data_IF_950192983082
#
_entry.id   IF_950192983082
#
_cell.length_a   1.000
_cell.length_b   1.000
_cell.length_c   1.000
_cell.angle_alpha   90.00
_cell.angle_beta   90.00
_cell.angle_gamma   90.00
#
_symmetry.space_group_name_H-M   'P 1'
#
loop_
_entity.id
_entity.type
_entity.pdbx_description
1 polymer ?
#
# COMPACT_ATOMS: atom_id res chain seq x y z
N UNK A 1 -2.21 -24.81 12.32
CA UNK A 1 -3.68 -24.47 11.33
C UNK A 1 -3.17 -24.36 10.32
N UNK A 2 -3.77 -24.77 9.31
CA UNK A 2 -3.45 -24.58 7.72
C UNK A 2 -3.74 -23.31 7.25
N UNK A 3 -3.38 -22.67 6.29
CA UNK A 3 -3.32 -21.40 5.89
C UNK A 3 -4.92 -21.40 4.74
N UNK A 4 -5.60 -20.61 4.60
CA UNK A 4 -6.44 -20.45 3.07
C UNK A 4 -6.10 -19.93 2.46
N UNK A 5 -5.98 -19.90 1.32
CA UNK A 5 -6.27 -19.16 0.01
C UNK A 5 -7.26 -17.58 -0.04
N UNK A 6 -7.06 -16.71 0.08
CA UNK A 6 -7.97 -15.69 0.03
C UNK A 6 -9.07 -15.83 -0.85
N UNK A 7 -10.32 -15.44 -0.90
CA UNK A 7 -11.35 -16.03 -1.67
C UNK A 7 -10.94 -14.66 -2.98
N UNK A 8 -10.82 -12.97 -2.76
CA UNK A 8 -11.30 -12.46 -3.26
C UNK A 8 -9.78 -11.17 -3.15
N UNK A 9 -9.49 -10.57 -3.81
CA UNK A 9 -8.69 -9.54 -3.77
C UNK A 9 -9.51 -8.25 -3.95
N UNK A 10 -9.28 -7.82 -2.49
CA UNK A 10 -10.27 -6.40 -1.79
C UNK A 10 -8.98 -5.29 -3.08
N UNK A 11 -9.73 -4.40 -3.49
CA UNK A 11 -9.45 -3.07 -4.49
C UNK A 11 -8.27 -2.39 -4.06
N UNK A 12 -8.39 -2.10 -2.79
CA UNK A 12 -6.97 -1.76 -2.47
C UNK A 12 -5.80 -2.57 -2.43
N UNK A 13 -5.77 -3.37 -1.80
CA UNK A 13 -4.83 -4.72 -1.96
C UNK A 13 -4.36 -5.05 -3.24
N UNK A 14 -5.21 -4.83 -4.52
CA UNK A 14 -5.04 -5.10 -6.05
C UNK A 14 -4.55 -4.03 -6.59
N UNK A 15 -4.39 -2.70 -5.83
CA UNK A 15 -3.89 -1.40 -6.60
C UNK A 15 -2.49 -1.41 -5.94
N UNK A 16 -1.92 -2.26 -5.18
CA UNK A 16 -0.98 -2.52 -4.76
C UNK A 16 -0.20 -3.88 -5.30
N UNK A 17 -1.22 -4.56 -5.72
CA UNK A 17 -0.25 -5.67 -6.74
C UNK A 17 0.24 -5.63 -8.12
N UNK A 18 -0.57 -4.22 -8.73
CA UNK A 18 -0.62 -4.02 -10.13
C UNK A 18 0.81 -2.89 -10.06
N UNK A 19 0.58 -2.19 -9.33
CA UNK A 19 2.48 -1.35 -8.98
C UNK A 19 3.11 -2.73 -9.00
N UNK A 20 3.24 -3.31 -7.75
CA UNK A 20 4.26 -4.26 -8.01
C UNK A 20 4.47 -4.77 -8.73
N UNK A 21 3.38 -5.99 -9.44
CA UNK A 21 3.62 -6.47 -11.19
C UNK A 21 4.03 -5.19 -12.56
N UNK A 22 3.49 -3.54 -12.31
CA UNK A 22 4.21 -2.76 -12.95
C UNK A 22 6.06 -2.74 -12.83
N UNK A 23 6.08 -2.93 -11.61
CA UNK A 23 8.03 -3.11 -11.67
C UNK A 23 8.24 -4.49 -12.22
N UNK A 24 8.04 -5.35 -11.13
CA UNK A 24 8.47 -6.82 -11.15
C UNK A 24 8.60 -7.50 -12.72
N UNK A 25 7.32 -7.56 -13.31
CA UNK A 25 6.75 -8.30 -14.49
C UNK A 25 5.94 -6.94 -15.25
N UNK A 26 6.34 -6.01 -15.81
CA UNK A 26 5.73 -5.36 -16.79
C UNK A 26 4.82 -6.09 -18.13
N UNK A 27 5.54 -7.01 -18.40
CA UNK A 27 4.96 -7.74 -19.47
C UNK A 27 3.75 -8.53 -18.98
N UNK A 28 2.99 -8.64 -18.02
CA UNK A 28 2.07 -9.27 -17.62
C UNK A 28 2.09 -10.78 -16.96
N UNK A 29 1.21 -11.47 -16.67
CA UNK A 29 1.07 -12.52 -16.06
C UNK A 29 1.42 -13.75 -16.45
N UNK A 30 2.55 -13.88 -17.75
CA UNK A 30 3.02 -14.69 -18.66
C UNK A 30 4.61 -14.48 -18.04
N UNK A 31 4.91 -13.44 -17.69
CA UNK A 31 6.64 -13.19 -17.89
C UNK A 31 7.41 -14.25 -17.06
N UNK A 32 8.46 -15.13 -17.49
CA UNK A 32 9.17 -15.34 -16.87
C UNK A 32 10.72 -14.86 -17.00
N UNK A 33 11.59 -15.66 -15.93
CA UNK A 33 12.98 -15.06 -15.86
C UNK A 33 13.85 -14.16 -17.01
N UNK A 34 14.33 -13.45 -17.29
CA UNK A 34 14.96 -12.71 -18.61
C UNK A 34 13.84 -12.96 -19.78
N UNK A 35 12.34 -12.53 -19.49
CA UNK A 35 11.78 -12.15 -20.54
C UNK A 35 11.32 -13.38 -21.38
N UNK A 36 11.33 -14.51 -21.40
CA UNK A 36 11.72 -16.07 -21.81
C UNK A 36 10.23 -16.47 -22.32
N UNK A 37 9.59 -16.23 -22.03
CA UNK A 37 7.99 -16.47 -21.82
C UNK A 37 8.08 -17.35 -23.24
N UNK A 38 8.55 -16.67 -24.79
CA UNK A 38 8.13 -16.95 -26.03
C UNK A 38 8.88 -18.59 -26.41
N UNK A 39 9.60 -18.82 -24.99
CA UNK A 39 10.44 -20.39 -25.35
C UNK A 39 9.15 -21.45 -24.35
N UNK A 40 8.02 -20.94 -23.90
CA UNK A 40 6.95 -22.08 -23.28
C UNK A 40 6.28 -22.14 -24.43
N UNK A 41 5.90 -23.45 -24.17
CA UNK A 41 4.95 -24.14 -25.66
C UNK A 41 3.51 -24.06 -25.39
N UNK A 42 3.10 -23.58 -23.61
CA UNK A 42 1.81 -22.20 -23.59
C UNK A 42 2.20 -21.54 -23.23
N UNK A 43 1.04 -20.34 -22.53
CA UNK A 43 1.38 -19.26 -21.76
C UNK A 43 1.34 -19.65 -20.26
N UNK A 44 2.36 -18.97 -19.58
CA UNK A 44 2.48 -19.34 -18.21
C UNK A 44 0.83 -19.40 -17.25
N UNK A 45 0.22 -19.01 -18.01
CA UNK A 45 -1.24 -18.26 -17.43
C UNK A 45 -1.78 -20.07 -17.56
N UNK A 46 -1.68 -20.58 -18.65
CA UNK A 46 -2.31 -21.65 -18.86
C UNK A 46 -1.72 -23.51 -18.43
N UNK A 47 -0.90 -23.10 -17.91
CA UNK A 47 0.52 -24.44 -17.14
C UNK A 47 -0.05 -24.50 -15.45
N UNK A 48 -0.07 -25.63 -15.29
CA UNK A 48 -0.21 -26.40 -13.79
C UNK A 48 0.43 -25.52 -12.79
N UNK A 49 0.59 -25.64 -11.36
CA UNK A 49 0.79 -24.87 -10.88
C UNK A 49 2.29 -26.24 -10.99
N UNK A 50 1.75 -27.71 -11.01
CA UNK A 50 3.10 -28.73 -10.92
C UNK A 50 3.89 -28.44 -12.20
N UNK A 51 3.26 -27.75 -13.32
CA UNK A 51 4.15 -27.62 -14.29
C UNK A 51 5.22 -26.62 -13.62
N UNK A 52 4.75 -25.99 -13.46
CA UNK A 52 5.28 -24.68 -13.42
C UNK A 52 5.94 -24.76 -12.73
N UNK A 53 6.31 -25.48 -10.97
CA UNK A 53 7.05 -26.10 -10.30
C UNK A 53 8.36 -26.63 -10.58
N UNK A 54 7.95 -27.42 -11.53
CA UNK A 54 8.83 -28.12 -12.48
C UNK A 54 9.61 -27.73 -13.81
N UNK A 55 8.94 -27.17 -14.48
CA UNK A 55 9.87 -25.84 -15.11
C UNK A 55 10.67 -24.80 -14.36
N UNK A 56 10.25 -24.23 -13.30
CA UNK A 56 10.74 -23.48 -12.41
C UNK A 56 12.63 -24.15 -12.16
N UNK A 57 12.22 -25.54 -11.99
CA UNK A 57 13.39 -26.23 -11.12
C UNK A 57 14.42 -26.10 -12.28
N UNK A 58 14.10 -26.44 -13.28
CA UNK A 58 15.13 -25.78 -14.96
C UNK A 58 15.50 -24.87 -14.60
N UNK A 59 14.87 -23.54 -14.60
CA UNK A 59 14.82 -22.08 -14.98
C UNK A 59 16.25 -21.86 -13.61
N UNK A 60 16.01 -22.44 -12.39
CA UNK A 60 17.09 -21.98 -11.30
C UNK A 60 18.05 -22.55 -11.90
N UNK A 61 18.59 -23.32 -12.21
CA UNK A 61 19.41 -23.79 -13.19
C UNK A 61 20.62 -23.48 -14.22
N UNK A 62 21.60 -22.74 -13.69
CA UNK A 62 22.45 -22.09 -15.12
C UNK A 62 23.13 -23.30 -15.72
N UNK A 63 23.47 -24.41 -15.26
CA UNK A 63 23.82 -25.10 -16.59
C UNK A 63 22.82 -25.49 -17.52
N UNK A 64 21.46 -25.43 -17.41
CA UNK A 64 20.36 -25.82 -17.73
C UNK A 64 20.13 -24.78 -18.61
N UNK A 65 19.90 -23.69 -18.30
CA UNK A 65 19.67 -22.04 -18.91
C UNK A 65 20.83 -21.88 -19.75
N UNK A 66 21.86 -22.29 -19.78
CA UNK A 66 23.04 -22.03 -20.37
C UNK A 66 22.97 -23.11 -21.92
N UNK A 67 22.69 -24.40 -21.62
CA UNK A 67 22.84 -25.16 -22.53
C UNK A 67 21.01 -24.98 -23.49
N UNK A 68 20.44 -24.94 -23.00
CA UNK A 68 18.92 -24.91 -23.63
C UNK A 68 18.28 -23.38 -24.44
N UNK A 69 18.48 -22.16 -23.50
CA UNK A 69 18.52 -21.04 -23.71
C UNK A 69 19.97 -20.32 -23.96
N UNK A 70 21.15 -20.27 -24.18
CA UNK A 70 21.83 -19.49 -24.19
C UNK A 70 22.34 -18.63 -23.33
N UNK A 71 21.99 -18.40 -22.35
CA UNK A 71 21.36 -17.19 -21.21
C UNK A 71 22.84 -17.75 -19.53
N UNK A 72 23.16 -16.33 -19.91
CA UNK A 72 24.87 -16.68 -18.35
C UNK A 72 24.24 -16.80 -16.92
N UNK A 73 22.74 -16.31 -17.03
CA UNK A 73 22.09 -16.34 -15.22
C UNK A 73 20.86 -16.93 -15.57
N UNK A 74 20.98 -17.37 -13.98
CA UNK A 74 19.17 -18.30 -13.61
C UNK A 74 18.47 -17.80 -12.52
N UNK A 75 17.04 -17.90 -13.01
CA UNK A 75 16.25 -17.46 -12.19
C UNK A 75 14.98 -18.41 -11.83
N UNK A 76 14.12 -19.25 -10.80
CA UNK A 76 13.10 -19.61 -11.26
C UNK A 76 11.78 -18.63 -11.11
N UNK A 77 12.02 -17.00 -11.45
CA UNK A 77 10.97 -16.06 -10.74
C UNK A 77 10.38 -16.03 -12.39
N UNK A 78 8.79 -16.31 -11.88
CA UNK A 78 7.80 -16.60 -12.74
C UNK A 78 6.71 -15.27 -12.33
N UNK A 79 5.34 -15.64 -12.87
CA UNK A 79 4.68 -14.50 -13.25
C UNK A 79 4.60 -13.23 -12.85
N UNK A 80 3.31 -12.24 -12.55
CA UNK A 80 3.35 -11.16 -12.65
C UNK A 80 4.07 -10.66 -11.28
N UNK A 81 4.13 -11.41 -10.32
CA UNK A 81 5.07 -11.34 -9.00
C UNK A 81 5.75 -11.44 -9.18
N UNK A 82 6.69 -12.70 -10.07
CA UNK A 82 7.66 -13.10 -9.78
C UNK A 82 8.22 -13.98 -8.78
N UNK A 83 7.17 -14.79 -8.49
CA UNK A 83 7.53 -15.61 -7.49
C UNK A 83 8.58 -16.96 -8.14
N UNK A 84 8.94 -17.40 -7.13
CA UNK A 84 10.13 -18.00 -6.86
C UNK A 84 10.07 -19.20 -6.50
N UNK A 85 10.50 -20.68 -7.08
CA UNK A 85 10.28 -22.11 -6.88
C UNK A 85 9.63 -22.06 -5.53
N UNK A 86 10.76 -21.82 -4.83
CA UNK A 86 10.56 -22.29 -3.05
C UNK A 86 9.57 -21.65 -2.37
N UNK A 87 9.64 -20.10 -2.84
CA UNK A 87 8.05 -19.50 -2.41
C UNK A 87 6.53 -20.66 -3.01
N UNK A 88 6.52 -20.72 -4.07
CA UNK A 88 5.58 -21.80 -4.60
C UNK A 88 5.24 -22.84 -4.02
N UNK A 89 6.79 -23.53 -3.42
CA UNK A 89 6.35 -25.16 -3.01
C UNK A 89 5.88 -24.68 -1.65
N UNK A 90 6.30 -23.49 -0.72
CA UNK A 90 6.00 -23.10 0.75
C UNK A 90 4.12 -22.87 0.51
N UNK A 91 4.07 -22.34 -0.34
CA UNK A 91 2.32 -21.53 0.07
C UNK A 91 1.54 -22.89 -0.71
N UNK A 92 2.18 -24.25 -1.16
CA UNK A 92 1.52 -25.63 -1.78
C UNK A 92 1.06 -26.56 -0.60
N UNK A 93 2.58 -26.20 0.39
CA UNK A 93 2.15 -26.84 1.90
C UNK A 93 1.37 -26.20 3.15
N UNK A 94 1.49 -24.95 3.03
CA UNK A 94 0.77 -24.01 3.68
C UNK A 94 -0.69 -24.22 3.52
N UNK A 95 -1.16 -24.24 2.36
CA UNK A 95 -2.44 -23.87 1.55
C UNK A 95 -3.35 -25.08 0.86
N UNK A 96 -3.98 -25.98 1.86
CA UNK A 96 -4.35 -27.43 1.27
C UNK A 96 -5.21 -27.25 -0.21
N UNK A 97 -5.80 -26.39 -0.72
CA UNK A 97 -6.49 -26.27 -2.10
C UNK A 97 -5.73 -26.05 -3.10
N UNK A 98 -4.09 -25.90 -2.96
CA UNK A 98 -3.23 -25.73 -3.93
C UNK A 98 -2.91 -27.05 -4.05
N UNK A 99 -2.69 -27.94 -5.23
CA UNK A 99 -1.81 -28.98 -5.89
C UNK A 99 -1.72 -28.45 -7.05
N UNK A 100 -0.72 -29.89 -7.70
CA UNK A 100 0.14 -29.81 -8.74
C UNK A 100 -1.09 -29.37 -10.18
N UNK A 101 -2.24 -30.10 -10.15
CA UNK A 101 -3.19 -29.60 -10.88
C UNK A 101 -4.26 -27.90 -11.24
N UNK A 102 -3.83 -26.88 -9.86
CA UNK A 102 -3.90 -25.74 -10.23
C UNK A 102 -4.02 -24.97 -11.41
N UNK A 103 -4.52 -24.74 -11.82
CA UNK A 103 -4.07 -23.81 -13.18
C UNK A 103 -3.63 -22.39 -12.65
N UNK A 104 -2.45 -22.23 -13.10
CA UNK A 104 -1.59 -21.08 -12.90
C UNK A 104 -2.01 -19.70 -13.34
N UNK A 105 -3.64 -19.39 -13.40
CA UNK A 105 -4.50 -18.27 -14.12
C UNK A 105 -3.87 -17.18 -13.27
N UNK A 106 -4.20 -15.90 -14.01
CA UNK A 106 -4.38 -14.49 -13.92
C UNK A 106 -4.59 -14.46 -12.00
N UNK A 107 -5.91 -14.71 -12.48
CA UNK A 107 -7.02 -14.80 -10.68
C UNK A 107 -5.82 -15.35 -9.63
N UNK A 108 -5.24 -16.83 -9.94
CA UNK A 108 -4.53 -16.97 -9.10
C UNK A 108 -3.30 -16.63 -8.97
N UNK A 109 -2.71 -15.62 -9.92
CA UNK A 109 -1.38 -15.02 -8.98
C UNK A 109 -1.46 -13.85 -8.46
N UNK A 110 -3.19 -13.36 -8.50
CA UNK A 110 -3.66 -12.60 -8.03
C UNK A 110 -3.43 -12.77 -5.90
N UNK A 111 -4.15 -13.75 -6.07
CA UNK A 111 -4.67 -14.58 -4.85
C UNK A 111 -3.23 -14.58 -4.43
N UNK A 112 -2.20 -15.53 -5.04
CA UNK A 112 -1.17 -15.89 -4.38
C UNK A 112 -0.15 -14.32 -4.33
N UNK A 113 -0.30 -13.62 -4.94
CA UNK A 113 0.30 -12.03 -4.73
C UNK A 113 0.04 -11.27 -3.22
N UNK A 114 -1.51 -11.82 -3.04
CA UNK A 114 -2.60 -11.30 -1.95
C UNK A 114 -2.00 -12.13 -1.41
N UNK A 115 -1.86 -13.35 -0.66
CA UNK A 115 -1.60 -14.24 0.01
C UNK A 115 0.03 -13.77 0.70
N UNK A 116 1.02 -13.50 0.01
CA UNK A 116 2.11 -12.86 0.28
C UNK A 116 2.06 -11.47 0.85
N UNK A 117 1.08 -10.37 0.18
CA UNK A 117 1.32 -8.75 1.12
C UNK A 117 0.29 -9.64 2.20
N UNK A 118 -0.35 -10.25 2.48
CA UNK A 118 -0.94 -10.67 4.29
C UNK A 118 -0.12 -11.32 4.82
N UNK A 119 1.17 -12.28 4.62
CA UNK A 119 2.06 -13.16 5.18
C UNK A 119 2.84 -11.83 5.80
N UNK A 120 2.84 -10.72 5.15
CA UNK A 120 4.20 -9.55 5.10
C UNK A 120 3.23 -8.78 6.22
N UNK A 121 2.32 -8.68 6.54
CA UNK A 121 1.39 -7.72 7.48
C UNK A 121 0.59 -6.84 6.75
N UNK A 122 0.36 -7.26 5.76
CA UNK A 122 -1.21 -5.99 4.56
C UNK A 122 -1.44 -5.95 5.62
N UNK A 123 -2.78 -6.61 6.24
CA UNK A 123 -3.60 -6.41 7.36
C UNK A 123 -3.47 -5.87 8.57
N UNK A 124 -2.01 -5.67 8.97
CA UNK A 124 -1.44 -5.00 9.82
C UNK A 124 -1.22 -3.09 9.40
N UNK A 125 -0.49 -3.36 8.39
CA UNK A 125 -0.79 -1.91 7.71
C UNK A 125 -1.66 -1.12 7.24
N UNK A 126 -2.72 -2.11 6.76
CA UNK A 126 -4.45 -1.36 6.60
C UNK A 126 -4.94 -0.77 7.98
N UNK A 127 -4.80 -2.07 9.34
CA UNK A 127 -4.93 -1.36 10.26
C UNK A 127 -4.50 -0.17 10.90
N UNK A 128 -3.37 0.07 10.67
CA UNK A 128 -2.51 0.59 11.25
C UNK A 128 -1.53 0.81 12.02
N UNK A 129 -1.60 -0.79 12.77
CA UNK A 129 -0.53 -1.62 13.51
C UNK A 129 0.51 -1.58 12.99
N UNK A 130 1.15 -1.75 11.63
CA UNK A 130 2.35 -1.62 10.70
C UNK A 130 2.12 0.10 10.08
N UNK A 131 2.95 1.14 10.47
CA UNK A 131 3.79 2.26 10.16
C UNK A 131 4.38 2.22 8.57
N UNK A 132 3.81 3.19 7.79
CA UNK A 132 4.69 3.22 6.26
C UNK A 132 6.01 2.65 5.65
N UNK A 133 6.70 3.27 6.69
CA UNK A 133 7.63 2.42 6.83
C UNK A 133 8.19 1.19 7.02
N UNK A 134 7.73 0.99 8.29
CA UNK A 134 7.80 -0.47 8.42
C UNK A 134 6.89 -2.09 7.68
N UNK A 135 6.08 -1.34 6.89
CA UNK A 135 5.50 -2.51 5.80
C UNK A 135 6.51 -1.95 4.64
N UNK A 136 6.94 -0.75 3.96
CA UNK A 136 7.65 -1.06 3.12
C UNK A 136 9.00 -1.52 3.38
N UNK A 137 9.61 -2.34 4.52
CA UNK A 137 10.63 -2.67 5.18
C UNK A 137 9.84 -4.07 4.83
N UNK A 138 9.28 -4.70 5.37
CA UNK A 138 7.74 -5.76 4.70
C UNK A 138 7.85 -6.36 3.56
N UNK A 139 7.54 -4.98 2.49
CA UNK A 139 8.04 -5.59 0.65
C UNK A 139 8.96 -5.41 0.54
N UNK A 140 9.94 -5.08 0.54
CA UNK A 140 11.22 -5.16 0.36
C UNK A 140 11.66 -6.41 0.81
N UNK A 141 11.70 -6.82 1.71
CA UNK A 141 11.86 -8.65 2.20
C UNK A 141 11.13 -9.44 1.28
N UNK A 142 10.22 -9.13 0.98
CA UNK A 142 9.38 -10.11 -0.40
C UNK A 142 9.84 -10.22 -1.95
N UNK A 143 10.03 -8.55 -2.25
CA UNK A 143 10.06 -7.98 -3.63
C UNK A 143 11.81 -7.41 -3.91
N UNK A 144 12.30 -7.88 -4.48
CA UNK A 144 13.99 -7.46 -4.35
C UNK A 144 14.27 -5.88 -5.17
N UNK A 145 13.12 -5.93 -5.91
CA UNK A 145 12.99 -4.60 -7.15
C UNK A 145 12.20 -3.43 -5.28
N UNK A 146 11.91 -3.62 -4.54
CA UNK A 146 11.52 -2.56 -3.47
C UNK A 146 12.78 -1.88 -2.98
N UNK A 147 13.06 -1.24 -2.87
CA UNK A 147 13.82 -0.08 -2.06
C UNK A 147 13.43 -0.27 -0.64
N UNK A 148 14.32 0.09 0.51
CA UNK A 148 13.90 0.15 2.05
C UNK A 148 13.28 1.59 1.89
N UNK A 149 12.70 2.32 2.76
CA UNK A 149 12.29 3.38 3.02
C UNK A 149 13.29 4.12 3.94
N UNK A 150 14.06 3.65 5.01
CA UNK A 150 14.74 3.65 5.86
C UNK A 150 15.93 3.48 6.12
N UNK A 151 17.05 3.67 6.51
CA UNK A 151 18.61 3.23 6.53
C UNK A 151 18.04 2.32 8.06
N UNK A 152 18.70 1.06 7.50
CA UNK A 152 18.12 -0.30 7.85
C UNK A 152 19.33 -1.80 8.52
N UNK A 153 19.40 -2.55 8.64
CA UNK A 153 20.35 -4.08 8.47
C UNK A 153 19.22 -4.99 7.08
N UNK A 154 20.04 -4.76 6.21
CA UNK A 154 19.47 -5.56 4.65
C UNK A 154 20.10 -7.12 5.19
N UNK A 155 20.11 -7.79 4.40
CA UNK A 155 20.10 -9.12 4.59
C UNK A 155 21.23 -9.33 4.43
N UNK A 156 22.40 -8.72 3.81
CA UNK A 156 24.04 -9.22 3.49
C UNK A 156 24.76 -8.07 4.44
N UNK A 157 24.58 -6.59 4.41
CA UNK A 157 24.86 -5.79 5.21
C UNK A 157 23.51 -4.11 5.42
N UNK A 158 24.55 -2.85 6.22
CA UNK A 158 23.89 -2.03 6.36
C UNK A 158 23.38 -1.94 4.83
N UNK A 159 22.08 -0.76 4.73
CA UNK A 159 21.43 -0.72 3.67
C UNK A 159 20.92 0.77 3.88
N UNK A 160 21.05 1.90 2.85
CA UNK A 160 20.60 2.98 3.04
C UNK A 160 19.14 3.26 2.41
N UNK A 161 18.51 3.84 2.72
CA UNK A 161 17.17 4.07 2.37
C UNK A 161 17.43 4.69 0.56
N UNK A 162 16.60 3.97 -0.43
CA UNK A 162 16.82 3.54 -1.35
C UNK A 162 17.35 2.22 -2.10
N UNK A 163 17.97 1.68 -1.51
CA UNK A 163 18.63 0.25 -1.96
C UNK A 163 17.98 -0.74 -1.68
N UNK A 164 17.97 -1.52 -2.14
CA UNK A 164 16.93 -3.12 -1.94
C UNK A 164 17.78 -3.88 -0.90
N UNK A 165 17.01 -4.11 -0.48
CA UNK A 165 17.05 -5.08 1.29
C UNK A 165 18.24 -6.05 1.42
N UNK A 166 18.14 -6.89 -0.21
CA UNK A 166 19.49 -7.72 -0.56
C UNK A 166 21.05 -7.23 -1.33
N UNK A 167 20.57 -6.05 -0.72
CA UNK A 167 21.74 -5.00 -1.52
C UNK A 167 23.05 -5.97 -0.79
N UNK A 168 24.17 -5.94 -1.84
CA UNK A 168 25.76 -6.83 -1.70
C UNK A 168 25.42 -8.50 -1.82
N UNK A 169 24.61 -8.53 -2.69
CA UNK A 169 25.08 -10.39 -3.25
C UNK A 169 25.27 -9.78 -5.01
N UNK A 170 25.22 -9.02 -5.47
CA UNK A 170 25.58 -8.23 -6.45
C UNK A 170 24.99 -8.75 -7.50
N UNK A 171 23.62 -9.30 -7.45
CA UNK A 171 22.58 -9.75 -8.23
C UNK A 171 20.96 -8.48 -8.24
N UNK A 172 20.75 -8.48 -6.63
CA UNK A 172 19.39 -7.59 -6.55
C UNK A 172 19.56 -5.87 -6.14
N UNK A 173 18.96 -5.04 -6.76
CA UNK A 173 18.67 -4.04 -7.29
C UNK A 173 17.22 -3.61 -6.81
N UNK A 174 17.07 -2.35 -6.06
CA UNK A 174 15.66 -1.38 -6.01
C UNK A 174 15.14 -0.90 -7.33
N UNK A 175 14.43 -1.03 -8.14
CA UNK A 175 14.18 -0.56 -9.56
C UNK A 175 13.25 0.32 -9.05
N UNK A 176 12.43 1.21 -8.27
CA UNK A 176 11.84 1.82 -8.09
C UNK A 176 12.19 2.72 -6.78
N UNK A 177 12.27 4.26 -7.41
CA UNK A 177 12.26 5.11 -5.81
C UNK A 177 11.34 5.45 -4.61
N UNK A 178 11.77 5.47 -3.63
CA UNK A 178 11.30 5.36 -2.18
C UNK A 178 9.61 6.32 -1.99
N UNK A 179 9.62 7.04 -2.66
CA UNK A 179 8.62 8.57 -3.31
C UNK A 179 7.59 7.79 -3.10
N UNK A 180 8.32 6.75 -4.61
CA UNK A 180 6.48 6.25 -5.66
C UNK A 180 6.42 4.98 -4.68
N UNK A 181 7.04 4.20 -3.76
CA UNK A 181 6.18 3.35 -3.12
C UNK A 181 5.47 4.09 -2.06
N UNK A 182 6.36 5.22 -1.53
CA UNK A 182 5.53 5.73 -0.23
C UNK A 182 4.27 6.46 -0.74
N UNK A 183 4.56 6.96 -2.28
CA UNK A 183 3.29 7.58 -2.55
C UNK A 183 2.01 6.39 -2.87
N UNK A 184 2.53 5.05 -3.07
CA UNK A 184 1.19 4.27 -3.75
C UNK A 184 0.70 3.51 -2.03
N UNK A 185 1.71 3.78 -1.02
CA UNK A 185 1.34 2.88 0.12
C UNK A 185 0.21 3.67 0.56
N UNK A 186 0.23 4.83 0.52
CA UNK A 186 -0.80 6.58 1.44
C UNK A 186 -1.80 6.41 0.06
N UNK A 187 -1.56 5.87 -1.05
CA UNK A 187 -2.80 5.55 -2.01
C UNK A 187 -4.26 4.36 -1.18
N UNK A 188 -2.96 3.39 -0.90
CA UNK A 188 -3.77 2.15 -0.65
C UNK A 188 -4.62 2.18 0.85
N UNK A 189 -4.23 3.38 1.30
CA UNK A 189 -4.49 3.88 2.88
C UNK A 189 -5.74 4.33 3.04
N UNK A 190 -5.99 5.02 1.52
CA UNK A 190 -7.02 6.21 1.06
C UNK A 190 -7.89 5.26 0.61
N UNK A 191 -7.59 4.12 -0.36
CA UNK A 191 -8.91 3.66 -1.10
C UNK A 191 -9.07 2.68 0.10
N UNK A 192 -8.34 2.09 1.43
CA UNK A 192 -8.53 0.97 2.30
C UNK A 192 -10.17 1.61 2.69
N UNK A 193 -9.89 3.10 3.42
CA UNK A 193 -10.70 4.21 3.84
C UNK A 193 -11.68 4.10 3.52
N UNK A 194 -11.94 4.71 2.26
CA UNK A 194 -13.13 4.79 1.18
C UNK A 194 -13.84 3.59 0.95
N UNK A 195 -13.68 2.34 0.74
CA UNK A 195 -14.28 1.50 0.70
C UNK A 195 -14.55 0.78 2.48
N UNK A 196 -13.98 1.36 2.89
CA UNK A 196 -14.87 0.97 4.82
C UNK A 196 -15.77 1.83 4.66
N UNK A 197 -16.13 3.07 4.58
CA UNK A 197 -17.01 3.92 4.53
C UNK A 197 -18.39 3.97 3.93
N UNK A 198 -18.20 3.63 2.94
CA UNK A 198 -19.06 2.88 1.35
C UNK A 198 -20.00 1.67 2.22
N UNK A 199 -19.56 0.75 2.84
CA UNK A 199 -20.18 -0.10 3.36
C UNK A 199 -20.63 -0.19 4.79
N UNK A 200 -20.63 1.00 5.13
CA UNK A 200 -21.57 1.38 6.22
C UNK A 200 -22.93 1.62 6.09
N UNK A 201 -24.46 0.71 5.91
CA UNK A 201 -25.83 1.25 6.18
C UNK A 201 -25.50 2.85 6.57
N UNK A 202 -25.79 3.85 6.15
CA UNK A 202 -26.40 5.00 6.08
C UNK A 202 -27.45 5.06 7.12
N UNK A 203 -26.99 5.05 8.89
CA UNK A 203 -27.85 5.42 9.81
C UNK A 203 -29.26 6.32 9.05
N UNK A 204 -30.49 6.38 8.51
CA UNK A 204 -31.16 7.37 8.40
C UNK A 204 -31.68 7.67 9.47
N UNK A 205 -31.11 8.87 10.07
CA UNK A 205 -31.61 9.90 10.91
C UNK A 205 -33.36 10.23 10.52
N UNK A 206 -34.49 9.82 10.53
CA UNK A 206 -35.72 9.93 10.05
C UNK A 206 -35.94 11.81 10.42
N UNK A 207 -36.29 11.71 8.69
CA UNK A 207 -36.47 13.44 8.67
C UNK A 207 -37.99 14.34 9.20
N UNK A 208 -38.17 15.31 10.42
CA UNK A 208 -39.57 15.63 10.28
C UNK A 208 -40.02 16.03 9.25
N UNK A 209 -41.53 15.52 9.27
CA UNK A 209 -42.62 14.97 8.02
C UNK A 209 -42.97 16.77 7.70
N UNK A 210 -43.07 16.75 6.72
CA UNK A 210 -43.99 17.99 5.97
C UNK A 210 -45.05 17.19 5.23
N UNK A 211 -46.34 17.89 5.19
CA UNK A 211 -47.56 17.40 4.54
C UNK A 211 -47.37 18.19 3.06
N UNK A 212 -47.41 17.14 1.96
CA UNK A 212 -47.98 17.23 0.43
C UNK A 212 -49.22 18.44 0.67
N UNK A 213 -49.78 18.55 -0.77
CA UNK A 213 -48.90 18.91 -2.18
C UNK A 213 -49.57 20.39 -2.25
N UNK A 214 -48.73 20.84 -3.71
CA UNK A 214 -49.50 21.19 -4.98
C UNK A 214 -48.60 22.08 -5.98
N UNK A 215 -48.33 21.40 -6.95
CA UNK A 215 -48.33 22.78 -8.24
C UNK A 215 -46.55 23.27 -8.94
N UNK A 216 -46.31 22.18 -10.28
CA UNK A 216 -45.28 23.07 -11.09
C UNK A 216 -43.98 22.65 -11.17
N UNK A 217 -43.59 21.66 -12.53
CA UNK A 217 -42.19 21.77 -12.66
C UNK A 217 -41.82 23.10 -13.58
N UNK A 218 -41.04 23.13 -13.31
CA UNK A 218 -39.84 24.32 -14.21
C UNK A 218 -38.64 24.18 -13.95
N UNK A 219 -38.00 24.19 -14.98
CA UNK A 219 -36.37 23.65 -15.27
C UNK A 219 -36.06 25.07 -15.21
N UNK A 220 -34.97 24.72 -13.92
CA UNK A 220 -33.72 25.81 -14.14
C UNK A 220 -32.67 24.99 -13.38
N UNK A 221 -31.12 25.18 -13.94
CA UNK A 221 -30.11 24.48 -13.16
C UNK A 221 -29.49 25.05 -12.17
N UNK A 222 -29.23 23.70 -11.38
CA UNK A 222 -28.87 23.68 -9.95
C UNK A 222 -27.66 24.59 -9.60
N UNK A 223 -27.95 25.26 -8.31
CA UNK A 223 -26.66 26.23 -8.08
C UNK A 223 -25.78 25.35 -7.10
N UNK A 224 -24.56 26.03 -7.59
CA UNK A 224 -23.27 25.77 -6.54
C UNK A 224 -23.61 26.06 -5.34
N UNK A 225 -23.60 25.09 -4.12
CA UNK A 225 -23.05 24.76 -2.79
C UNK A 225 -22.34 25.95 -3.22
N UNK A 226 -22.46 27.34 -2.37
CA UNK A 226 -21.04 28.07 -1.86
C UNK A 226 -20.75 28.05 -0.90
N UNK A 227 -20.16 27.52 -0.43
CA UNK A 227 -18.89 26.77 0.72
C UNK A 227 -18.64 28.38 0.93
N UNK A 228 -19.19 29.16 2.19
CA UNK A 228 -19.22 30.46 2.22
C UNK A 228 -17.67 30.82 3.07
N UNK A 229 -16.78 31.54 2.08
CA UNK A 229 -15.39 31.63 2.55
C UNK A 229 -15.00 32.86 4.14
N UNK A 230 -16.19 32.91 4.16
CA UNK A 230 -15.70 34.32 5.20
C UNK A 230 -15.99 33.59 6.47
N UNK A 231 -16.04 32.43 6.61
CA UNK A 231 -15.69 31.47 8.52
C UNK A 231 -14.10 31.37 8.19
N UNK A 232 -13.33 31.49 7.27
CA UNK A 232 -11.62 30.94 7.67
C UNK A 232 -11.11 32.17 8.91
N UNK A 233 -11.48 33.23 8.87
CA UNK A 233 -10.88 34.62 9.64
C UNK A 233 -10.72 34.44 11.36
N UNK A 234 -11.47 33.60 11.70
CA UNK A 234 -11.61 33.25 13.24
C UNK A 234 -10.24 33.05 13.68
N UNK A 235 -9.30 33.80 14.75
CA UNK A 235 -8.32 32.80 15.59
C UNK A 235 -8.68 31.77 16.46
N UNK A 236 -7.93 30.87 15.95
CA UNK A 236 -8.54 29.72 17.07
C UNK A 236 -8.13 29.83 18.79
N UNK A 237 -7.41 30.93 18.88
CA UNK A 237 -7.39 31.20 20.40
C UNK A 237 -8.06 31.69 21.20
N UNK A 238 -9.66 31.95 20.49
CA UNK A 238 -10.76 32.44 21.78
C UNK A 238 -11.52 31.47 21.20
N UNK A 239 -11.46 29.84 20.59
CA UNK A 239 -12.83 28.98 20.72
C UNK A 239 -12.31 27.94 21.89
N UNK A 240 -13.53 28.06 22.52
CA UNK A 240 -13.91 27.54 23.83
C UNK A 240 -13.68 25.76 23.25
N UNK A 241 -14.33 25.49 22.65
CA UNK A 241 -14.66 24.31 22.17
C UNK A 241 -13.48 23.35 21.64
N UNK A 242 -12.70 24.06 20.75
CA UNK A 242 -11.36 23.56 20.36
C UNK A 242 -10.51 23.31 21.68
N UNK A 243 -10.47 24.23 22.24
CA UNK A 243 -9.30 23.75 23.54
C UNK A 243 -9.93 22.86 24.49
N UNK A 244 -11.18 22.59 24.91
CA UNK A 244 -11.87 21.06 25.20
C UNK A 244 -11.50 20.17 24.48
N UNK A 245 -11.64 19.95 23.22
CA UNK A 245 -11.19 18.69 22.80
C UNK A 245 -9.26 18.59 22.78
N UNK A 246 -8.90 19.64 22.78
CA UNK A 246 -7.65 19.60 23.02
C UNK A 246 -6.99 19.05 24.26
N UNK A 247 -7.69 19.67 25.53
CA UNK A 247 -7.76 19.20 27.25
C UNK A 247 -7.66 17.54 26.94
N UNK A 248 -9.07 17.43 26.45
CA UNK A 248 -10.00 15.82 26.66
C UNK A 248 -9.33 14.98 26.38
N UNK A 249 -8.44 14.99 24.89
CA UNK A 249 -8.05 14.15 24.08
C UNK A 249 -6.60 13.86 24.48
N UNK A 250 -6.03 14.87 24.99
CA UNK A 250 -4.24 14.70 24.95
C UNK A 250 -4.19 14.41 26.22
N UNK A 251 -4.92 15.17 27.58
CA UNK A 251 -4.47 15.01 28.72
C UNK A 251 -4.83 13.97 29.31
N UNK A 252 -5.86 13.34 29.34
CA UNK A 252 -6.60 12.57 29.94
C UNK A 252 -5.85 10.86 29.60
N UNK A 253 -5.24 10.59 28.83
CA UNK A 253 -4.53 9.28 28.45
C UNK A 253 -3.31 9.39 28.91
N UNK A 254 -2.61 10.41 29.44
CA UNK A 254 -1.04 10.21 30.10
C UNK A 254 -0.72 10.87 31.40
N UNK A 255 -1.38 11.11 32.14
CA UNK A 255 -1.59 11.02 33.76
C UNK A 255 -1.58 9.84 34.59
N UNK A 256 -1.78 8.77 33.97
CA UNK A 256 -2.21 7.77 35.06
C UNK A 256 -0.69 6.51 34.88
N UNK A 257 0.82 7.05 34.12
CA UNK A 257 1.64 5.84 34.38
C UNK A 257 2.80 5.97 33.63
N UNK A 258 3.24 7.29 33.96
CA UNK A 258 5.01 7.39 34.15
C UNK A 258 5.52 8.57 35.32
N UNK A 259 6.76 7.25 35.69
CA UNK A 259 7.48 8.43 37.10
C UNK A 259 8.65 8.81 36.12
N UNK A 260 9.00 8.76 34.96
CA UNK A 260 10.13 9.79 34.61
C UNK A 260 10.26 11.25 34.09
N UNK A 261 10.53 12.12 34.64
CA UNK A 261 10.53 13.59 34.54
C UNK A 261 10.99 13.94 33.09
N UNK A 262 11.63 13.20 32.58
CA UNK A 262 12.71 13.20 30.84
C UNK A 262 12.00 12.57 30.12
N UNK A 263 10.91 11.96 30.42
CA UNK A 263 10.15 11.16 29.02
C UNK A 263 9.26 12.07 28.95
N UNK A 264 8.56 12.86 30.00
CA UNK A 264 7.10 13.85 30.40
C UNK A 264 7.96 14.92 29.38
N UNK A 265 9.03 15.41 29.73
CA UNK A 265 9.67 16.84 28.62
C UNK A 265 9.89 16.12 27.74
N UNK A 266 10.32 15.15 26.98
CA UNK A 266 9.96 14.70 25.82
C UNK A 266 8.82 14.61 25.07
N UNK A 267 7.35 14.42 25.48
CA UNK A 267 6.44 13.98 25.31
C UNK A 267 6.25 15.70 24.58
N UNK A 268 6.29 16.47 25.61
CA UNK A 268 5.88 17.74 25.85
C UNK A 268 6.35 18.40 24.49
N UNK A 269 7.93 18.07 23.76
CA UNK A 269 8.23 18.58 23.22
C UNK A 269 7.95 18.71 21.76
N UNK A 270 7.86 16.79 22.02
CA UNK A 270 6.80 16.57 20.81
C UNK A 270 5.97 17.11 20.22
N UNK A 271 4.52 17.36 21.18
CA UNK A 271 3.69 17.92 21.05
C UNK A 271 3.75 19.42 20.93
N UNK A 272 4.06 20.42 20.87
CA UNK A 272 4.88 21.62 21.09
C UNK A 272 5.28 21.57 19.56
N UNK A 273 6.20 20.31 19.28
CA UNK A 273 6.94 20.69 17.59
C UNK A 273 5.32 20.74 16.72
N UNK A 274 4.71 19.83 17.15
CA UNK A 274 3.29 19.02 15.98
C UNK A 274 2.19 20.38 16.05
N UNK A 275 2.21 21.17 17.72
CA UNK A 275 1.64 22.72 17.50
C UNK A 275 1.89 23.74 16.39
N UNK A 276 3.67 23.79 16.68
CA UNK A 276 4.10 24.81 15.49
C UNK A 276 4.32 24.75 14.29
N UNK A 277 4.52 22.99 13.49
CA UNK A 277 4.21 22.53 12.37
C UNK A 277 2.76 22.96 12.08
N UNK A 278 1.86 22.82 13.28
CA UNK A 278 0.41 22.68 12.49
C UNK A 278 -0.06 24.21 11.99
N UNK A 279 0.77 24.93 13.20
CA UNK A 279 0.87 26.82 12.60
C UNK A 279 0.89 27.31 11.61
N UNK A 280 2.52 27.34 11.18
CA UNK A 280 3.07 27.10 9.93
C UNK A 280 2.79 26.59 8.43
N UNK A 281 2.05 25.33 8.68
CA UNK A 281 1.29 24.58 7.54
C UNK A 281 0.01 25.64 6.92
N UNK A 282 -0.63 25.97 8.46
CA UNK A 282 -1.73 26.67 7.77
C UNK A 282 -1.39 28.11 7.24
N UNK A 283 -0.70 29.08 7.44
CA UNK A 283 0.29 30.10 7.60
C UNK A 283 0.38 30.21 6.05
N UNK A 284 1.34 28.85 5.48
CA UNK A 284 2.00 28.33 4.15
C UNK A 284 0.25 28.14 3.43
N UNK A 285 -0.73 27.56 3.74
CA UNK A 285 -1.40 27.43 2.72
C UNK A 285 -2.75 28.32 2.65
N UNK A 286 -3.13 29.42 3.51
CA UNK A 286 -3.22 30.59 3.59
C UNK A 286 -2.50 31.69 2.58
N UNK A 287 -1.17 31.68 2.86
CA UNK A 287 -0.27 32.37 1.48
C UNK A 287 -0.67 32.09 -0.02
N UNK A 288 -0.41 30.42 -0.11
CA UNK A 288 -1.06 30.12 -0.95
C UNK A 288 -2.07 30.18 -2.14
N UNK A 289 -3.31 30.26 -0.68
CA UNK A 289 -4.57 30.69 -1.40
C UNK A 289 -4.59 32.15 -1.89
N UNK A 290 -3.90 32.97 -1.10
CA UNK A 290 -4.16 34.43 -1.55
C UNK A 290 -3.34 34.59 -2.50
N UNK A 291 -2.11 34.40 -2.90
CA UNK A 291 -1.31 34.11 -4.37
C UNK A 291 -2.36 33.62 -5.53
N UNK A 292 -3.38 32.72 -5.64
CA UNK A 292 -3.89 31.94 -7.01
C UNK A 292 -5.06 33.06 -6.58
N UNK A 293 -5.66 33.50 -5.39
CA UNK A 293 -6.66 34.33 -5.49
C UNK A 293 -5.98 35.51 -6.28
N UNK A 294 -5.51 36.18 -5.89
CA UNK A 294 -4.66 37.64 -6.72
C UNK A 294 -4.01 37.08 -8.22
N UNK A 295 -4.20 35.60 -8.55
CA UNK A 295 -3.87 35.73 -10.01
C UNK A 295 -5.18 35.25 -10.73
N UNK A 296 -6.64 35.40 -9.85
CA UNK A 296 -7.36 34.90 -10.84
C UNK A 296 -7.92 36.25 -11.23
N UNK A 297 -8.11 37.31 -9.70
CA UNK A 297 -8.70 38.27 -9.91
C UNK A 297 -7.72 39.96 -10.52
N UNK A 298 -6.58 39.08 -11.69
CA UNK A 298 -5.93 40.01 -12.40
C UNK A 298 -5.92 39.77 -13.84
#
# INVERSE_FOLDING_TARGET
MSAKLPETVPLPAQNLLDFIGEIEAPKGFDTIFGNRQGKLRVPLTQMTYGDIIDAQANWGNKTWVKKNWGYDTASSAAGRYQFMRATLQDIAKEVPSIDGRTIFSSGLQNKLGYYLLLRRGYADFISGKLNLVQFGLKLAQEWASFPVLSDTKGKHRQVVRGQSYYAGDGLNKALVRPERVEARLRHVLDLARLVTVGDTPATISPAPARPEPDAAVNTAPVPAEKVDPEKLDKPLLKSKTVWQWIITTIVVPLVALITNPWVQAFLIAIVAGFAIYAIKRRSDIAKVYRDLKAEFDA
#
